data_IF_215811194597
#
_entry.id   IF_215811194597
#
_cell.length_a   1.000
_cell.length_b   1.000
_cell.length_c   1.000
_cell.angle_alpha   90.00
_cell.angle_beta   90.00
_cell.angle_gamma   90.00
#
_symmetry.space_group_name_H-M   'P 1'
#
loop_
_entity.id
_entity.type
_entity.pdbx_description
1 polymer ?
#
# COMPACT_ATOMS: atom_id res chain seq x y z
N UNK A 1 3.74 16.21 3.77
CA UNK A 1 2.62 16.33 2.99
C UNK A 1 2.61 14.91 2.66
N UNK A 2 3.38 14.27 2.49
CA UNK A 2 3.03 12.25 2.50
C UNK A 2 2.19 11.91 3.51
N UNK A 3 3.15 11.73 4.53
CA UNK A 3 2.44 11.16 6.00
C UNK A 3 0.70 12.20 6.23
N UNK A 4 0.38 13.43 5.80
CA UNK A 4 -0.54 13.93 6.05
C UNK A 4 -1.83 13.18 4.81
N UNK A 5 -1.02 13.00 3.68
CA UNK A 5 -2.12 12.14 2.83
C UNK A 5 -2.47 10.91 3.06
N UNK A 6 -1.80 10.23 3.76
CA UNK A 6 -1.82 9.33 4.44
C UNK A 6 -2.74 9.25 6.10
N UNK A 7 -2.81 9.76 6.55
CA UNK A 7 -3.34 9.97 7.56
C UNK A 7 -5.10 10.89 7.23
N UNK A 8 -5.19 11.48 5.66
CA UNK A 8 -6.57 11.86 5.21
C UNK A 8 -6.91 10.29 4.76
N UNK A 9 -5.72 9.72 4.17
CA UNK A 9 -6.17 7.99 3.64
C UNK A 9 -7.35 7.34 5.17
N UNK A 10 -6.53 7.61 6.24
CA UNK A 10 -6.71 6.54 6.77
C UNK A 10 -8.28 7.26 7.74
N UNK A 11 -8.63 8.45 7.47
CA UNK A 11 -9.90 9.19 7.64
C UNK A 11 -10.95 8.42 6.83
N UNK A 12 -10.55 8.95 5.49
CA UNK A 12 -11.56 8.42 4.53
C UNK A 12 -12.32 7.09 4.87
N UNK A 13 -11.27 6.17 5.04
CA UNK A 13 -11.10 4.11 5.26
C UNK A 13 -12.60 4.21 6.55
N UNK A 14 -12.86 5.22 7.16
CA UNK A 14 -13.61 5.20 8.30
C UNK A 14 -15.16 4.91 7.87
N UNK A 15 -15.20 6.16 6.55
CA UNK A 15 -16.57 5.99 5.60
C UNK A 15 -17.04 4.71 5.32
N UNK A 16 -16.47 3.74 5.11
CA UNK A 16 -16.51 2.28 4.69
C UNK A 16 -16.88 1.57 5.77
N UNK A 17 -17.15 1.94 7.16
CA UNK A 17 -17.47 1.36 8.30
C UNK A 17 -18.78 1.26 8.47
N UNK A 18 -20.06 0.67 7.83
CA UNK A 18 -21.45 1.11 7.96
C UNK A 18 -21.74 0.77 9.08
N UNK A 19 -20.98 -1.20 9.62
CA UNK A 19 -21.89 -1.83 11.03
C UNK A 19 -20.50 -1.98 11.16
N UNK A 20 -19.77 -2.69 10.86
CA UNK A 20 -18.35 -3.67 11.64
C UNK A 20 -17.02 -3.18 11.19
N UNK A 21 -16.42 -3.26 12.32
CA UNK A 21 -14.98 -2.55 12.36
C UNK A 21 -14.36 -3.22 11.59
N UNK A 22 -13.56 -2.01 10.54
CA UNK A 22 -12.44 -2.42 9.45
C UNK A 22 -11.49 -2.63 9.90
N UNK A 23 -10.94 -4.23 9.36
CA UNK A 23 -9.93 -4.87 10.33
C UNK A 23 -9.02 -5.35 9.10
N UNK A 24 -9.44 -5.58 7.91
CA UNK A 24 -8.94 -6.16 6.66
C UNK A 24 -8.85 -5.18 5.48
N UNK A 25 -7.75 -4.87 5.00
CA UNK A 25 -7.39 -3.72 3.51
C UNK A 25 -6.38 -4.44 3.17
N UNK A 26 -6.99 -4.60 2.00
CA UNK A 26 -6.20 -5.00 0.85
C UNK A 26 -5.78 -4.28 0.03
N UNK A 27 -4.48 -4.20 -0.40
CA UNK A 27 -3.56 -3.01 -1.69
C UNK A 27 -3.28 -4.22 -2.70
N UNK A 28 -4.22 -3.94 -4.08
CA UNK A 28 -3.89 -4.35 -5.33
C UNK A 28 -3.72 -2.91 -6.23
N UNK A 29 -3.62 -3.58 -7.83
CA UNK A 29 -3.57 -2.62 -8.67
C UNK A 29 -3.58 -3.59 -9.88
N UNK A 30 -3.71 -2.93 -11.19
CA UNK A 30 -3.75 -3.69 -12.63
C UNK A 30 -2.28 -4.14 -12.74
N UNK A 31 -1.41 -3.57 -12.65
CA UNK A 31 -0.37 -3.75 -13.11
C UNK A 31 0.97 -3.89 -12.05
N UNK A 32 1.88 -4.58 -12.43
CA UNK A 32 3.28 -3.77 -11.43
C UNK A 32 4.20 -2.53 -11.81
N UNK A 33 4.22 -2.34 -10.44
CA UNK A 33 4.95 -0.69 -10.57
C UNK A 33 4.09 0.49 -10.04
N UNK A 34 2.99 0.09 -9.91
CA UNK A 34 1.94 0.88 -9.51
C UNK A 34 1.94 1.76 -7.81
N UNK A 35 2.80 0.94 -7.16
CA UNK A 35 3.73 1.30 -6.10
C UNK A 35 2.46 0.76 -4.61
N UNK A 36 1.53 -0.84 -4.97
CA UNK A 36 1.31 -1.42 -3.64
C UNK A 36 1.71 -1.34 -2.98
N UNK A 37 3.19 -1.59 -2.12
CA UNK A 37 4.30 -1.93 -1.57
C UNK A 37 4.29 -0.69 -0.72
N UNK A 38 4.46 0.24 -1.31
CA UNK A 38 4.78 1.63 -0.83
C UNK A 38 3.54 2.18 0.11
N UNK A 39 2.65 2.01 -0.69
CA UNK A 39 0.73 2.28 -0.15
C UNK A 39 0.00 1.56 1.10
N UNK A 40 0.68 0.08 0.37
CA UNK A 40 0.38 -0.93 2.23
C UNK A 40 1.43 -0.60 3.51
N UNK A 41 2.61 -0.39 2.90
CA UNK A 41 4.10 0.13 4.10
C UNK A 41 3.67 1.31 4.49
N UNK A 42 3.22 2.44 4.38
CA UNK A 42 2.90 3.76 4.31
C UNK A 42 1.83 3.42 5.62
N UNK A 43 0.84 3.14 4.90
CA UNK A 43 -0.67 2.81 5.36
C UNK A 43 -0.78 2.23 7.14
N UNK A 44 0.36 0.70 7.17
CA UNK A 44 0.60 0.28 7.78
C UNK A 44 1.02 1.06 8.90
N UNK A 45 1.91 1.65 8.64
CA UNK A 45 2.52 2.87 9.79
C UNK A 45 1.66 3.66 10.11
N UNK A 46 0.92 4.18 9.38
CA UNK A 46 0.01 5.12 10.13
C UNK A 46 -0.98 5.05 10.90
N UNK A 47 -1.70 3.75 10.63
CA UNK A 47 -2.51 2.91 11.32
C UNK A 47 -1.72 2.34 13.37
N UNK A 48 -0.29 2.46 13.01
CA UNK A 48 0.61 1.69 14.22
C UNK A 48 0.54 2.53 14.79
N UNK A 49 0.87 3.85 14.19
CA UNK A 49 1.16 5.39 14.74
C UNK A 49 -0.12 5.66 15.38
N UNK A 50 -0.96 5.52 14.92
CA UNK A 50 -2.31 5.93 15.71
C UNK A 50 -3.17 5.00 17.01
N UNK A 51 -2.04 4.13 17.25
CA UNK A 51 -2.05 3.10 18.62
C UNK A 51 -3.05 1.98 18.09
N UNK A 52 -3.07 1.88 16.80
CA UNK A 52 -3.72 0.41 16.62
C UNK A 52 -2.31 -0.80 16.13
N UNK A 53 -3.01 -1.76 16.86
CA UNK A 53 -1.82 -2.96 16.88
C UNK A 53 -2.27 -3.48 15.46
N UNK A 54 -1.17 -3.64 14.36
CA UNK A 54 -1.48 -3.24 13.02
C UNK A 54 -0.23 -4.59 12.28
N UNK A 55 -0.78 -5.48 11.91
CA UNK A 55 0.03 -6.35 11.07
C UNK A 55 0.34 -5.69 9.51
N UNK A 56 1.35 -5.76 8.62
CA UNK A 56 1.65 -5.47 7.55
C UNK A 56 2.13 -6.96 7.14
N UNK A 57 1.37 -7.36 5.68
CA UNK A 57 1.34 -8.60 5.04
C UNK A 57 1.72 -8.79 3.70
N UNK A 58 2.76 -9.32 3.41
CA UNK A 58 3.19 -9.35 1.94
C UNK A 58 2.98 -10.63 1.47
N UNK A 59 1.66 -10.83 0.58
CA UNK A 59 1.03 -11.91 -0.59
C UNK A 59 1.42 -11.99 -1.78
N UNK A 60 2.64 -11.16 -1.94
CA UNK A 60 3.31 -11.69 -3.33
C UNK A 60 4.26 -12.73 -3.72
N UNK A 61 3.38 -13.60 -3.55
CA UNK A 61 4.29 -14.93 -3.43
C UNK A 61 4.94 -15.57 -4.98
N UNK A 62 4.32 -14.70 -5.85
CA UNK A 62 5.32 -15.21 -6.83
C UNK A 62 6.28 -14.45 -7.04
N UNK A 63 6.47 -12.73 -6.83
CA UNK A 63 7.32 -12.13 -6.83
C UNK A 63 7.50 -11.06 -5.54
N UNK A 64 8.25 -11.73 -4.49
CA UNK A 64 8.43 -11.27 -2.85
C UNK A 64 9.11 -10.44 -3.42
N UNK A 65 9.03 -9.03 -2.73
CA UNK A 65 9.64 -7.68 -2.97
C UNK A 65 9.88 -6.99 -1.70
N UNK A 66 8.55 -6.57 -0.47
CA UNK A 66 7.75 -6.25 0.63
C UNK A 66 9.44 -6.17 1.53
N UNK A 67 9.91 -7.66 1.67
CA UNK A 67 11.19 -7.52 2.89
C UNK A 67 11.94 -6.80 2.57
N UNK A 68 12.47 -6.31 1.13
CA UNK A 68 13.68 -5.26 0.89
C UNK A 68 13.51 -4.19 1.24
N UNK A 69 12.30 -3.66 1.01
CA UNK A 69 11.61 -2.41 1.53
C UNK A 69 12.45 -2.00 3.44
N UNK A 70 12.35 -3.07 3.93
CA UNK A 70 12.50 -2.98 5.89
C UNK A 70 13.81 -3.88 5.84
N UNK A 71 15.01 -3.82 4.88
CA UNK A 71 16.05 -4.91 5.08
C UNK A 71 16.33 -5.55 5.39
N UNK A 72 14.98 -6.66 5.85
CA UNK A 72 14.90 -8.07 5.57
C UNK A 72 15.51 -9.24 5.47
N UNK A 73 15.61 -10.48 5.97
CA UNK A 73 15.46 -12.00 4.58
C UNK A 73 14.09 -12.02 4.38
N UNK A 74 14.11 -12.85 3.52
CA UNK A 74 13.15 -13.67 3.04
C UNK A 74 13.18 -15.00 2.96
N UNK A 75 13.76 -16.04 3.74
CA UNK A 75 14.04 -16.88 3.84
C UNK A 75 12.80 -17.75 4.70
N UNK A 76 12.11 -16.71 5.19
CA UNK A 76 11.08 -17.72 6.85
C UNK A 76 10.38 -16.38 6.05
N UNK A 77 8.81 -17.31 5.57
CA UNK A 77 7.33 -16.63 5.77
C UNK A 77 6.55 -17.41 5.50
N UNK A 78 5.25 -17.06 4.65
CA UNK A 78 4.14 -17.16 4.41
C UNK A 78 4.16 -18.69 3.76
N UNK A 79 4.91 -18.88 2.82
CA UNK A 79 5.23 -19.93 2.06
C UNK A 79 5.44 -20.51 2.95
N UNK A 80 6.45 -20.97 3.45
CA UNK A 80 7.09 -22.17 4.34
C UNK A 80 6.09 -22.25 5.55
N UNK A 81 5.32 -21.45 6.08
CA UNK A 81 4.17 -21.87 7.14
C UNK A 81 3.07 -22.76 6.43
N UNK A 82 2.61 -22.16 4.81
CA UNK A 82 1.39 -23.03 3.62
C UNK A 82 2.11 -24.42 3.73
N UNK A 83 3.52 -24.41 3.49
CA UNK A 83 4.11 -25.76 3.11
C UNK A 83 4.09 -26.51 4.79
N UNK A 84 3.90 -26.21 5.61
CA UNK A 84 3.86 -27.02 6.69
C UNK A 84 5.53 -27.16 7.12
N UNK A 85 6.14 -26.30 6.74
CA UNK A 85 7.81 -26.52 6.76
C UNK A 85 7.63 -25.57 8.64
N UNK A 86 6.95 -24.64 8.98
CA UNK A 86 7.42 -23.90 10.00
C UNK A 86 6.20 -23.72 10.86
N UNK A 87 6.36 -23.12 12.32
CA UNK A 87 5.09 -22.97 12.83
C UNK A 87 4.42 -20.95 12.10
N UNK A 88 3.19 -20.53 12.52
CA UNK A 88 3.07 -19.58 12.56
C UNK A 88 3.65 -18.42 13.35
N UNK A 89 4.08 -18.86 14.88
CA UNK A 89 4.81 -17.65 15.68
C UNK A 89 6.32 -17.78 14.94
N UNK A 90 6.54 -18.15 14.03
CA UNK A 90 8.01 -18.46 13.20
C UNK A 90 8.07 -17.49 12.23
N UNK A 91 6.92 -16.83 11.84
CA UNK A 91 7.28 -15.64 10.45
C UNK A 91 6.42 -14.45 10.59
N UNK A 92 5.86 -14.34 12.16
CA UNK A 92 5.33 -13.15 12.83
C UNK A 92 6.51 -12.47 13.33
N UNK A 93 7.25 -11.15 12.29
CA UNK A 93 7.82 -10.28 12.56
C UNK A 93 8.33 -9.35 13.39
N UNK A 94 7.96 -8.87 14.38
CA UNK A 94 7.62 -8.07 15.66
C UNK A 94 8.95 -6.67 14.69
N UNK A 95 8.23 -5.62 14.54
CA UNK A 95 9.56 -4.26 14.00
C UNK A 95 9.67 -3.46 15.18
N UNK A 96 10.59 -2.64 14.82
CA UNK A 96 10.98 -1.73 15.90
C UNK A 96 10.09 -0.86 16.21
N UNK A 97 9.39 -0.73 15.49
CA UNK A 97 7.90 0.32 15.56
C UNK A 97 6.85 -0.06 16.26
N UNK A 98 6.99 0.18 17.92
CA UNK A 98 5.36 -0.07 18.44
C UNK A 98 3.90 -0.44 17.21
N UNK A 99 3.26 -1.26 17.87
CA UNK A 99 2.16 -1.52 17.15
C UNK A 99 1.86 -1.80 16.21
N UNK A 100 3.39 -2.34 15.14
CA UNK A 100 3.69 -2.98 13.69
C UNK A 100 4.53 -4.05 13.80
N UNK A 101 3.91 -5.06 13.33
CA UNK A 101 4.20 -6.59 13.01
C UNK A 101 4.73 -6.53 11.22
N UNK A 102 4.95 -7.79 11.23
CA UNK A 102 5.07 -7.93 9.39
C UNK A 102 4.75 -9.76 9.29
N UNK A 103 4.61 -10.07 8.22
CA UNK A 103 4.64 -10.97 8.00
C UNK A 103 4.90 -11.17 6.53
N UNK A 104 5.93 -11.64 5.84
CA UNK A 104 6.47 -11.74 4.52
C UNK A 104 6.17 -12.53 4.17
N UNK A 105 6.55 -13.14 2.34
CA UNK A 105 5.99 -14.13 1.44
C UNK A 105 6.94 -15.16 1.71
N UNK A 106 7.77 -15.51 2.05
CA UNK A 106 9.09 -16.26 2.08
C UNK A 106 9.21 -16.50 0.90
N UNK A 107 10.40 -17.63 0.58
CA UNK A 107 10.64 -18.30 -0.66
C UNK A 107 9.41 -18.61 -1.84
N UNK A 108 9.96 -18.37 -3.16
CA UNK A 108 8.69 -18.63 -3.67
C UNK A 108 8.81 -20.27 -3.76
N UNK A 109 7.32 -20.29 -3.98
CA UNK A 109 6.82 -22.09 -3.72
C UNK A 109 6.49 -22.34 -5.10
N UNK A 110 6.41 -23.50 -5.31
CA UNK A 110 6.17 -23.79 -6.94
C UNK A 110 4.70 -24.03 -7.25
N UNK A 111 3.78 -23.75 -6.12
CA UNK A 111 2.42 -23.72 -6.49
C UNK A 111 1.88 -22.62 -5.46
N UNK A 112 2.17 -21.17 -5.51
CA UNK A 112 1.29 -20.35 -5.04
C UNK A 112 0.38 -20.11 -4.97
N UNK A 113 -0.78 -20.67 -5.98
CA UNK A 113 -2.19 -20.00 -5.84
C UNK A 113 -3.09 -21.38 -5.01
N UNK A 114 -2.32 -22.78 -4.84
CA UNK A 114 -3.20 -23.94 -4.06
C UNK A 114 -2.98 -23.49 -2.57
N UNK A 115 -1.64 -23.06 -2.27
CA UNK A 115 -1.18 -22.38 -1.11
C UNK A 115 -2.16 -21.46 -0.40
N UNK A 116 -2.29 -20.42 -1.35
CA UNK A 116 -3.44 -18.97 -0.57
C UNK A 116 -4.50 -19.88 -0.55
N UNK A 117 -5.69 -20.84 -1.65
CA UNK A 117 -6.62 -21.08 -1.37
C UNK A 117 -6.85 -22.49 -0.13
N UNK A 118 -5.60 -23.09 0.42
CA UNK A 118 -5.61 -24.13 1.26
C UNK A 118 -6.24 -23.65 2.74
N UNK A 119 -6.83 -24.36 3.26
CA UNK A 119 -7.21 -24.27 4.62
C UNK A 119 -6.01 -23.76 5.72
N UNK A 120 -4.95 -23.98 5.09
CA UNK A 120 -3.82 -23.25 6.49
C UNK A 120 -4.17 -21.86 6.48
N UNK A 121 -4.39 -20.71 5.28
CA UNK A 121 -4.33 -19.64 4.78
C UNK A 121 -5.55 -19.47 5.72
N UNK A 122 -6.75 -20.04 5.77
CA UNK A 122 -7.90 -19.98 6.32
C UNK A 122 -7.80 -19.75 7.91
N UNK A 123 -7.46 -20.84 8.41
CA UNK A 123 -6.74 -21.06 10.17
C UNK A 123 -5.61 -19.68 10.12
N UNK A 124 -4.98 -19.33 9.33
CA UNK A 124 -4.12 -18.36 9.58
C UNK A 124 -4.77 -17.32 9.47
N UNK A 125 -5.38 -16.63 9.01
CA UNK A 125 -6.39 -15.28 8.57
C UNK A 125 -7.18 -15.25 9.83
N UNK A 126 -8.18 -16.61 10.80
CA UNK A 126 -8.80 -16.31 11.23
C UNK A 126 -7.82 -16.00 13.22
N UNK A 127 -6.83 -16.64 13.25
CA UNK A 127 -5.85 -16.40 14.42
C UNK A 127 -5.42 -14.53 14.07
N UNK A 128 -4.94 -14.42 13.17
CA UNK A 128 -4.61 -12.20 12.88
C UNK A 128 -5.98 -12.08 12.66
N UNK A 129 -6.93 -12.02 12.57
CA UNK A 129 -8.02 -11.32 13.06
C UNK A 129 -8.57 -11.37 14.25
N UNK A 130 -8.38 -12.17 15.19
CA UNK A 130 -8.15 -12.77 16.64
C UNK A 130 -7.40 -11.57 16.97
N UNK A 131 -6.38 -11.82 16.33
CA UNK A 131 -4.78 -10.95 16.96
C UNK A 131 -4.82 -9.63 17.05
N UNK A 132 -5.07 -9.53 15.84
CA UNK A 132 -4.86 -7.69 15.40
C UNK A 132 -6.25 -6.73 15.13
N UNK A 133 -6.12 -5.35 15.38
CA UNK A 133 -7.25 -4.35 15.04
C UNK A 133 -7.26 -3.99 13.45
N UNK A 134 -6.13 -4.10 13.03
CA UNK A 134 -5.70 -4.15 11.62
C UNK A 134 -4.76 -4.94 11.15
N UNK A 135 -4.95 -5.17 10.09
CA UNK A 135 -4.32 -6.02 8.96
C UNK A 135 -4.28 -5.44 7.75
N UNK A 136 -3.04 -4.86 7.17
CA UNK A 136 -2.98 -4.51 5.74
C UNK A 136 -2.30 -5.54 5.19
N UNK A 137 -2.75 -6.08 3.96
CA UNK A 137 -2.46 -7.05 2.91
C UNK A 137 -1.70 -6.60 1.35
N UNK A 138 -0.48 -6.46 1.19
CA UNK A 138 0.04 -6.31 -0.03
C UNK A 138 -0.07 -7.40 -0.84
N UNK A 139 -0.49 -7.30 -2.31
CA UNK A 139 -0.76 -8.24 -3.15
C UNK A 139 -0.27 -8.28 -4.40
N UNK A 140 -0.23 -9.12 -5.23
CA UNK A 140 -0.03 -8.71 -6.80
C UNK A 140 -1.12 -8.01 -7.52
N UNK A 141 -0.84 -7.62 -8.58
CA UNK A 141 -1.79 -7.04 -9.95
C UNK A 141 -2.77 -8.04 -9.64
N UNK A 142 -4.23 -7.42 -9.74
CA UNK A 142 -5.76 -8.05 -10.16
C UNK A 142 -5.55 -8.23 -11.55
N UNK A 143 -6.28 -9.34 -11.90
CA UNK A 143 -5.93 -9.63 -13.46
C UNK A 143 -5.09 -10.01 -14.06
N UNK A 144 -3.63 -9.94 -13.77
CA UNK A 144 -2.19 -11.07 -14.41
C UNK A 144 -2.72 -12.50 -13.70
N UNK A 145 -2.92 -12.62 -12.09
CA UNK A 145 -3.27 -13.97 -11.99
C UNK A 145 -3.87 -13.78 -10.55
N UNK A 146 -4.49 -14.99 -10.90
CA UNK A 146 -5.77 -15.68 -10.35
C UNK A 146 -5.90 -15.56 -8.56
N UNK A 147 -4.20 -15.30 -8.46
CA UNK A 147 -3.84 -15.34 -6.96
C UNK A 147 -4.73 -14.32 -5.56
N UNK A 148 -4.73 -13.21 -6.27
CA UNK A 148 -5.52 -11.94 -5.74
C UNK A 148 -6.77 -12.11 -5.28
N UNK A 149 -7.54 -12.98 -6.58
CA UNK A 149 -9.57 -13.04 -6.29
C UNK A 149 -9.48 -14.45 -5.24
N UNK A 150 -8.60 -15.36 -4.23
CA UNK A 150 -8.44 -15.69 -3.18
C UNK A 150 -8.46 -14.95 -2.58
N UNK A 151 -7.79 -14.19 -2.01
CA UNK A 151 -7.50 -13.28 -1.14
C UNK A 151 -8.49 -12.26 -0.60
N UNK A 152 -9.01 -11.83 -2.03
CA UNK A 152 -10.65 -10.82 -1.42
C UNK A 152 -11.56 -11.78 -0.70
N UNK A 153 -11.62 -12.67 -0.09
CA UNK A 153 -12.75 -13.45 0.31
C UNK A 153 -12.18 -12.97 2.17
N UNK A 154 -11.25 -12.58 2.21
CA UNK A 154 -10.25 -12.27 3.64
C UNK A 154 -10.47 -10.64 3.96
N UNK A 155 -10.67 -9.83 2.36
CA UNK A 155 -10.40 -8.49 2.93
C UNK A 155 -12.70 -7.76 3.27
N UNK A 156 -12.20 -6.89 3.93
CA UNK A 156 -13.17 -5.98 4.02
C UNK A 156 -13.34 -4.77 3.18
N UNK A 157 -12.06 -4.41 3.12
CA UNK A 157 -11.78 -3.32 1.91
C UNK A 157 -10.88 -3.69 0.77
N UNK A 158 -11.00 -3.19 -0.27
CA UNK A 158 -10.12 -3.42 -1.38
C UNK A 158 -9.63 -2.00 -1.88
N UNK A 159 -8.42 -1.68 -1.55
CA UNK A 159 -7.35 -0.42 -2.17
C UNK A 159 -6.70 -1.20 -3.60
N UNK A 160 -7.67 -0.26 -4.86
CA UNK A 160 -7.06 -0.59 -5.76
C UNK A 160 -5.90 0.44 -6.69
N UNK A 161 -5.32 0.50 -6.81
CA UNK A 161 -4.04 1.55 -7.50
C UNK A 161 -3.99 1.80 -8.56
N UNK A 162 -4.01 3.33 -8.84
CA UNK A 162 -3.53 3.79 -9.98
C UNK A 162 -2.70 4.60 -10.21
N UNK A 163 -1.67 4.77 -10.55
CA UNK A 163 -1.14 5.50 -11.15
C UNK A 163 -0.99 6.75 -11.90
N UNK A 164 -0.43 7.70 -11.69
CA UNK A 164 -0.85 8.93 -12.54
C UNK A 164 0.36 9.00 -13.61
N UNK A 165 -0.33 9.24 -15.06
CA UNK A 165 0.71 8.92 -15.92
C UNK A 165 1.27 7.80 -16.61
N UNK A 166 1.12 6.91 -16.25
CA UNK A 166 1.31 5.56 -15.92
C UNK A 166 0.42 4.61 -16.55
N UNK A 167 -0.21 4.36 -15.32
CA UNK A 167 -1.61 3.31 -15.53
C UNK A 167 -2.30 3.36 -16.95
N UNK A 168 -2.35 2.94 -17.99
CA UNK A 168 -3.72 3.28 -18.69
C UNK A 168 -4.77 2.72 -18.56
N UNK A 169 -6.33 3.73 -19.21
CA UNK A 169 -7.03 4.06 -19.01
C UNK A 169 -7.99 2.32 -19.26
N UNK A 170 -7.33 1.87 -20.18
CA UNK A 170 -7.83 0.67 -20.52
C UNK A 170 -7.91 -0.76 -19.86
N UNK A 171 -6.45 -0.32 -19.10
CA UNK A 171 -6.25 -1.14 -18.03
C UNK A 171 -7.06 -1.44 -16.56
N UNK A 172 -7.89 -0.56 -16.47
CA UNK A 172 -8.46 -0.35 -15.75
C UNK A 172 -10.16 -0.87 -15.84
N UNK A 173 -10.45 -0.87 -17.60
CA UNK A 173 -11.80 -1.45 -17.47
C UNK A 173 -12.29 -3.12 -17.12
N UNK A 174 -11.40 -3.82 -16.67
CA UNK A 174 -11.76 -4.97 -16.20
C UNK A 174 -11.79 -4.87 -14.66
N UNK A 175 -11.89 -3.82 -14.25
CA UNK A 175 -11.88 -3.75 -12.68
C UNK A 175 -13.77 -3.69 -12.87
N UNK A 176 -13.94 -2.77 -13.60
CA UNK A 176 -15.80 -2.60 -13.81
C UNK A 176 -16.35 -3.78 -14.04
N UNK A 177 -15.65 -5.28 -14.72
CA UNK A 177 -16.38 -6.35 -14.66
C UNK A 177 -16.40 -7.22 -13.24
N UNK A 178 -15.09 -7.00 -12.54
CA UNK A 178 -14.93 -7.95 -11.51
C UNK A 178 -15.95 -7.21 -10.35
N UNK A 179 -16.03 -5.95 -10.42
CA UNK A 179 -17.60 -5.30 -9.29
C UNK A 179 -18.27 -5.96 -9.97
N UNK A 180 -19.29 -5.49 -11.13
CA UNK A 180 -20.53 -6.18 -11.82
C UNK A 180 -20.73 -7.46 -11.34
N UNK A 181 -19.75 -8.34 -11.56
CA UNK A 181 -19.96 -9.77 -11.10
C UNK A 181 -19.81 -9.90 -9.86
N UNK A 182 -19.46 -9.09 -8.88
CA UNK A 182 -19.58 -9.21 -7.86
C UNK A 182 -18.25 -9.67 -7.10
N UNK A 183 -17.38 -9.94 -8.03
CA UNK A 183 -15.60 -10.73 -7.72
C UNK A 183 -15.02 -9.84 -6.41
N UNK A 184 -15.32 -8.85 -6.61
CA UNK A 184 -14.94 -7.48 -5.76
C UNK A 184 -15.78 -6.79 -5.46
N UNK A 185 -15.57 -6.57 -3.86
CA UNK A 185 -16.44 -5.81 -3.07
C UNK A 185 -15.51 -4.95 -2.43
N UNK A 186 -16.56 -3.32 -1.93
CA UNK A 186 -16.21 -2.46 -1.12
C UNK A 186 -14.64 -1.93 -1.82
N UNK A 187 -14.77 -1.90 -3.17
CA UNK A 187 -13.28 -1.21 -3.43
C UNK A 187 -13.35 0.23 -3.46
N UNK A 188 -12.52 0.80 -3.13
CA UNK A 188 -11.61 2.11 -3.20
C UNK A 188 -10.69 2.66 -4.31
N UNK A 189 -10.44 3.35 -5.11
CA UNK A 189 -9.12 3.83 -6.03
C UNK A 189 -8.67 4.71 -5.21
N UNK A 190 -7.14 4.63 -5.21
CA UNK A 190 -6.01 5.41 -4.54
C UNK A 190 -5.31 5.62 -6.06
N UNK A 191 -5.22 7.20 -6.19
CA UNK A 191 -4.46 7.90 -7.13
C UNK A 191 -3.01 8.11 -6.63
N UNK A 192 -1.98 6.96 -7.22
CA UNK A 192 -0.31 7.51 -6.58
C UNK A 192 0.38 8.30 -7.49
N UNK A 193 1.36 8.61 -7.05
CA UNK A 193 2.99 9.25 -7.89
C UNK A 193 1.88 10.40 -8.55
N UNK A 194 0.76 11.34 -7.92
CA UNK A 194 0.27 12.19 -8.84
C UNK A 194 1.44 13.54 -8.64
N UNK A 195 1.23 13.68 -10.32
CA UNK A 195 2.15 15.23 -10.38
C UNK A 195 1.01 16.19 -11.05
N UNK A 196 0.98 17.05 -9.78
CA UNK A 196 0.27 18.27 -10.44
C UNK A 196 1.29 19.20 -11.20
N UNK A 197 0.57 19.11 -12.37
CA UNK A 197 1.34 19.97 -13.90
C UNK A 197 1.98 21.04 -13.48
N UNK A 198 3.18 21.03 -13.13
CA UNK A 198 3.82 23.14 -12.80
C UNK A 198 3.79 23.26 -14.25
N UNK A 199 2.73 24.42 -14.86
CA UNK A 199 3.25 24.69 -15.90
C UNK A 199 1.91 25.61 -16.60
N UNK A 200 1.74 27.29 -16.89
CA UNK A 200 1.30 28.44 -16.94
C UNK A 200 0.12 27.83 -18.07
N UNK A 201 -0.71 28.97 -17.17
CA UNK A 201 -2.61 29.10 -17.85
C UNK A 201 -3.66 28.97 -17.04
N UNK A 202 -3.92 30.62 -16.82
CA UNK A 202 -5.17 30.95 -16.47
C UNK A 202 -6.30 30.10 -15.43
N UNK A 203 -6.53 29.99 -14.18
CA UNK A 203 -7.92 29.89 -13.70
C UNK A 203 -8.36 29.12 -13.93
N UNK A 204 -8.63 27.82 -12.77
CA UNK A 204 -9.88 27.70 -11.75
C UNK A 204 -9.14 26.87 -10.63
N UNK A 205 -8.78 27.42 -9.92
CA UNK A 205 -8.23 26.89 -8.37
C UNK A 205 -9.65 25.88 -7.82
N UNK A 206 -10.13 24.76 -7.94
CA UNK A 206 -11.08 24.05 -7.00
C UNK A 206 -10.06 23.52 -5.56
N UNK A 207 -8.99 24.59 -5.03
CA UNK A 207 -8.85 23.52 -4.02
C UNK A 207 -9.47 23.85 -2.87
N UNK A 208 -10.23 22.43 -2.67
CA UNK A 208 -11.04 22.56 -1.48
C UNK A 208 -9.62 22.48 0.27
N UNK A 209 -9.23 23.73 0.44
CA UNK A 209 -8.62 24.03 1.82
C UNK A 209 -9.03 24.85 2.41
N UNK A 210 -9.55 24.28 3.80
CA UNK A 210 -10.30 25.03 4.87
C UNK A 210 -9.03 25.73 5.50
N UNK A 211 -8.45 26.79 5.52
CA UNK A 211 -7.42 27.50 6.24
C UNK A 211 -7.95 28.59 6.62
N UNK A 212 -8.71 29.54 7.51
CA UNK A 212 -8.49 30.72 7.70
C UNK A 212 -7.26 31.45 8.00
N UNK A 213 -7.12 32.62 7.35
CA UNK A 213 -5.70 33.49 7.87
C UNK A 213 -5.44 34.99 6.93
N UNK A 214 -5.31 35.41 7.12
CA UNK A 214 -5.63 37.28 6.65
C UNK A 214 -4.73 37.09 6.37
N UNK A 215 -4.64 37.79 5.07
CA UNK A 215 -3.76 39.29 5.23
C UNK A 215 -2.26 39.92 4.66
N UNK A 216 -2.04 39.98 3.31
CA UNK A 216 -1.34 41.32 2.98
C UNK A 216 0.06 40.95 2.06
N UNK A 217 0.81 41.20 1.22
CA UNK A 217 1.74 41.94 1.07
C UNK A 217 2.44 41.31 -0.55
N UNK A 218 2.17 42.01 -1.14
CA UNK A 218 3.60 41.97 -2.78
C UNK A 218 4.73 42.16 -2.56
N UNK A 219 5.71 41.39 -3.81
CA UNK A 219 6.65 41.41 -4.16
C UNK A 219 7.33 40.86 -5.45
N UNK A 220 6.92 41.23 -6.37
CA UNK A 220 7.75 40.83 -7.59
C UNK A 220 9.46 40.63 -7.68
N UNK A 221 9.96 39.51 -8.68
CA UNK A 221 11.34 39.26 -9.29
C UNK A 221 11.74 38.10 -9.75
N UNK A 222 11.79 38.88 -11.00
CA UNK A 222 12.27 37.95 -12.49
C UNK A 222 14.02 37.20 -12.23
N UNK A 223 14.58 36.26 -12.87
CA UNK A 223 15.43 35.92 -12.46
C UNK A 223 15.77 34.69 -13.88
N UNK A 224 15.59 35.17 -15.34
CA UNK A 224 16.16 34.10 -15.82
C UNK A 224 17.51 33.23 -15.74
N UNK A 225 17.79 32.15 -16.20
CA UNK A 225 18.87 31.47 -16.29
C UNK A 225 18.17 29.69 -16.99
N UNK A 226 18.96 29.96 -18.31
CA UNK A 226 18.88 28.12 -18.71
C UNK A 226 20.52 27.85 -18.02
N UNK A 227 20.40 26.72 -17.61
CA UNK A 227 21.76 25.62 -18.73
C UNK A 227 21.68 24.42 -18.39
N UNK A 228 21.36 23.25 -19.94
CA UNK A 228 21.50 22.15 -20.10
C UNK A 228 22.86 21.44 -20.08
N UNK A 229 22.71 19.94 -19.57
CA UNK A 229 24.04 19.36 -19.09
C UNK A 229 22.91 18.15 -18.33
N UNK A 230 23.02 17.16 -19.62
CA UNK A 230 22.96 15.74 -19.64
C UNK A 230 23.86 14.62 -19.26
N UNK A 231 23.28 13.62 -18.33
CA UNK A 231 24.09 12.46 -18.33
C UNK A 231 23.97 11.83 -16.97
N UNK A 232 23.90 10.07 -17.17
CA UNK A 232 23.29 8.92 -16.59
C UNK A 232 22.81 8.40 -15.25
N UNK A 233 22.08 7.34 -15.05
CA UNK A 233 21.74 6.63 -14.09
C UNK A 233 22.60 5.65 -13.27
N UNK A 234 22.33 6.25 -12.19
CA UNK A 234 22.41 4.82 -11.18
C UNK A 234 21.44 4.91 -9.88
N UNK A 235 21.06 4.21 -9.22
CA UNK A 235 20.35 4.01 -7.79
C UNK A 235 19.90 4.76 -6.91
N UNK A 236 18.69 4.88 -7.39
CA UNK A 236 18.35 6.17 -6.23
C UNK A 236 16.81 5.02 -5.48
N UNK A 237 16.67 3.92 -5.29
CA UNK A 237 15.85 3.39 -5.12
C UNK A 237 15.98 3.39 -3.29
N UNK A 238 16.79 2.46 -2.98
CA UNK A 238 17.37 2.43 -1.42
C UNK A 238 17.09 3.34 -0.88
N UNK A 239 18.51 4.48 -0.99
CA UNK A 239 17.97 5.89 -0.78
C UNK A 239 16.47 6.49 0.09
N UNK A 240 15.79 6.08 -0.47
CA UNK A 240 13.60 6.84 -0.35
C UNK A 240 13.42 5.96 0.29
N UNK A 241 13.30 4.97 0.25
CA UNK A 241 12.83 4.09 2.20
C UNK A 241 13.10 4.22 2.96
N UNK A 242 14.76 4.52 3.14
CA UNK A 242 15.65 4.66 4.63
C UNK A 242 15.02 5.99 5.15
N UNK A 243 15.25 7.05 3.79
CA UNK A 243 14.58 8.31 4.19
C UNK A 243 13.37 8.55 4.87
N UNK A 244 12.48 7.73 4.38
CA UNK A 244 10.63 7.96 4.51
C UNK A 244 10.34 7.91 5.56
N UNK A 245 11.19 6.82 6.52
CA UNK A 245 10.62 6.25 8.18
C UNK A 245 11.18 7.26 8.77
N UNK A 246 12.57 7.76 8.80
CA UNK A 246 13.18 8.85 9.60
C UNK A 246 12.18 10.28 9.39
N UNK A 247 11.67 10.54 8.54
CA UNK A 247 10.60 11.70 8.05
C UNK A 247 9.37 11.62 8.48
N UNK A 248 8.69 10.52 9.33
CA UNK A 248 7.35 10.50 9.70
C UNK A 248 7.54 9.84 11.34
N UNK A 249 8.96 10.08 11.84
CA UNK A 249 9.06 10.17 13.06
C UNK A 249 9.94 11.15 14.07
N UNK A 250 9.91 12.32 13.70
CA UNK A 250 10.18 13.71 13.52
C UNK A 250 8.71 14.19 14.49
N UNK A 251 8.73 13.96 15.94
CA UNK A 251 7.79 14.39 16.80
C UNK A 251 8.18 16.11 17.02
N UNK A 252 7.43 16.71 17.27
CA UNK A 252 7.44 18.26 17.29
C UNK A 252 8.67 18.84 18.09
#
# INVERSE_FOLDING_TARGET
>A
MIAETFRSLRSNLQYFSTEKDLQTILVTSGSSGEGKSFCSTNLASIMAISGKKTLLMGLDLRKPKLYDDFGLSNDLGISNYLGGFVEMKDIILHSEYSNLDMIFAGPVPPNPAELLMGHKMENLMEYLKATYEIIIIDTPPIGVVSDTFGLLKYSDINLYLVRHLYTQQDSIKPLNDYVERGMVKNIAIILNDFKARTGYGYGYNYGYGYGYGYGYGYGYGYGYGNKYGGGYYEDQADRKSQKLLKRITKKP
#
